data_IF_920489424629
#
_entry.id   IF_920489424629
#
_cell.length_a   1.000
_cell.length_b   1.000
_cell.length_c   1.000
_cell.angle_alpha   90.00
_cell.angle_beta   90.00
_cell.angle_gamma   90.00
#
_symmetry.space_group_name_H-M   'P 1'
#
loop_
_entity.id
_entity.type
_entity.pdbx_description
1 polymer ?
#
# COMPACT_ATOMS: atom_id res chain seq x y z
N UNK A 1 -15.88 -6.13 27.96
CA UNK A 1 -15.26 -4.39 27.84
C UNK A 1 -15.33 -4.72 26.25
N UNK A 2 -15.12 -3.40 25.63
CA UNK A 2 -14.89 -2.81 24.54
C UNK A 2 -14.03 -3.31 23.72
N UNK A 3 -12.66 -3.70 24.23
CA UNK A 3 -11.41 -4.29 24.03
C UNK A 3 -11.61 -5.93 23.82
N UNK A 4 -12.19 -6.87 24.12
CA UNK A 4 -12.77 -8.30 24.07
C UNK A 4 -13.57 -8.32 22.68
N UNK A 5 -14.77 -7.28 22.48
CA UNK A 5 -15.32 -7.68 21.21
C UNK A 5 -14.81 -7.62 20.02
N UNK A 6 -13.55 -6.38 20.31
CA UNK A 6 -13.03 -5.84 19.46
C UNK A 6 -11.99 -6.81 19.01
N UNK A 7 -11.05 -7.38 19.90
CA UNK A 7 -10.26 -8.67 19.57
C UNK A 7 -10.90 -9.98 18.49
N UNK A 8 -12.32 -10.63 19.23
CA UNK A 8 -12.63 -11.65 18.61
C UNK A 8 -13.43 -11.24 17.30
N UNK A 9 -14.01 -9.57 16.51
CA UNK A 9 -13.75 -9.58 15.45
C UNK A 9 -12.41 -9.43 14.53
N UNK A 10 -11.48 -9.11 14.86
CA UNK A 10 -9.97 -9.12 14.24
C UNK A 10 -9.49 -10.60 14.30
N UNK A 11 -9.86 -11.13 15.15
CA UNK A 11 -9.48 -12.75 15.35
C UNK A 11 -10.57 -13.60 14.06
N UNK A 12 -11.90 -13.16 14.07
CA UNK A 12 -12.54 -13.67 12.98
C UNK A 12 -12.21 -12.85 11.66
N UNK A 13 -12.06 -11.97 11.48
CA UNK A 13 -11.04 -11.41 10.06
C UNK A 13 -9.69 -12.03 9.96
N UNK A 14 -8.88 -12.34 10.98
CA UNK A 14 -7.54 -12.90 10.44
C UNK A 14 -7.62 -14.40 9.90
N UNK A 15 -9.07 -15.23 10.64
CA UNK A 15 -9.26 -16.80 10.48
C UNK A 15 -9.87 -16.22 8.91
N UNK A 16 -10.78 -15.66 8.50
CA UNK A 16 -11.47 -15.67 7.03
C UNK A 16 -10.66 -15.10 6.16
N UNK A 17 -9.49 -14.06 6.73
CA UNK A 17 -8.65 -14.17 5.08
C UNK A 17 -7.30 -14.89 5.61
N UNK A 18 -6.93 -15.84 6.57
CA UNK A 18 -6.27 -16.84 6.35
C UNK A 18 -6.75 -18.32 5.65
N UNK A 19 -8.32 -18.54 5.55
CA UNK A 19 -8.96 -18.99 5.01
C UNK A 19 -8.70 -18.74 3.33
N UNK A 20 -9.01 -17.33 3.39
CA UNK A 20 -8.77 -16.84 1.56
C UNK A 20 -7.50 -16.91 1.16
N UNK A 21 -6.42 -17.22 2.03
CA UNK A 21 -4.95 -17.43 1.53
C UNK A 21 -4.91 -18.99 1.69
N UNK A 22 -5.83 -20.09 2.15
CA UNK A 22 -5.86 -20.71 2.10
C UNK A 22 -6.72 -21.57 0.37
N UNK A 23 -7.76 -20.71 -0.08
CA UNK A 23 -8.23 -21.01 -0.81
C UNK A 23 -7.28 -20.88 -2.23
N UNK A 24 -7.78 -21.89 -3.13
CA UNK A 24 -6.65 -22.75 -3.88
C UNK A 24 -6.61 -21.43 -5.41
N UNK A 25 -7.80 -21.16 -5.19
CA UNK A 25 -8.25 -19.95 -6.52
C UNK A 25 -8.00 -18.29 -6.29
N UNK A 26 -8.20 -18.21 -5.06
CA UNK A 26 -7.20 -17.24 -4.37
C UNK A 26 -5.60 -17.23 -4.47
N UNK A 27 -4.92 -17.84 -4.01
CA UNK A 27 -3.34 -18.30 -4.35
C UNK A 27 -3.06 -18.59 -5.79
N UNK A 28 -3.89 -18.88 -6.76
CA UNK A 28 -3.89 -18.61 -8.40
C UNK A 28 -3.95 -17.71 -8.67
N UNK A 29 -4.79 -16.73 -7.97
CA UNK A 29 -5.09 -14.78 -8.12
C UNK A 29 -3.80 -14.09 -8.23
N UNK A 30 -3.33 -14.60 -6.60
CA UNK A 30 -1.86 -14.17 -6.40
C UNK A 30 -0.60 -14.50 -6.87
N UNK A 31 -0.80 -15.88 -7.12
CA UNK A 31 0.61 -16.17 -8.33
C UNK A 31 0.37 -15.33 -9.68
N UNK A 32 -0.91 -15.42 -10.12
CA UNK A 32 -0.92 -14.32 -11.51
C UNK A 32 -0.86 -13.25 -11.33
N UNK A 33 -0.38 -12.75 -10.36
CA UNK A 33 -0.09 -11.23 -10.37
C UNK A 33 1.44 -10.99 -11.51
N UNK A 34 1.38 -11.46 -12.64
CA UNK A 34 2.50 -11.53 -12.95
C UNK A 34 1.44 -11.18 -14.72
N UNK A 35 2.02 -9.60 -15.04
CA UNK A 35 1.90 -9.37 -16.44
C UNK A 35 2.12 -10.31 -17.37
N UNK A 36 1.24 -10.95 -18.29
CA UNK A 36 1.94 -11.51 -19.58
C UNK A 36 2.55 -10.98 -20.54
N UNK A 37 2.07 -9.66 -21.18
CA UNK A 37 2.80 -8.66 -21.61
C UNK A 37 2.82 -7.28 -21.17
N UNK A 38 3.73 -6.93 -20.63
CA UNK A 38 3.94 -5.54 -20.56
C UNK A 38 4.23 -4.79 -21.05
N UNK A 39 3.17 -3.08 -21.08
CA UNK A 39 3.01 -1.68 -21.57
C UNK A 39 4.08 -1.20 -21.74
N UNK A 40 4.91 -0.86 -22.71
CA UNK A 40 5.64 0.14 -23.25
C UNK A 40 6.37 1.49 -22.13
N UNK A 41 4.79 2.20 -21.81
CA UNK A 41 4.54 3.47 -20.94
C UNK A 41 4.81 3.18 -19.70
N UNK A 42 4.17 1.79 -19.53
CA UNK A 42 4.24 1.71 -18.02
C UNK A 42 3.95 -0.07 -17.92
N UNK A 43 5.34 -0.17 -17.19
CA UNK A 43 5.43 -2.04 -16.76
C UNK A 43 4.49 -2.44 -15.63
N UNK A 44 3.58 -1.86 -15.30
CA UNK A 44 2.27 -2.11 -14.19
C UNK A 44 1.45 -2.32 -15.12
N UNK A 45 0.77 -1.96 -16.57
CA UNK A 45 0.32 -2.48 -17.20
C UNK A 45 0.52 -3.74 -17.81
N UNK A 46 -0.10 -4.26 -18.28
CA UNK A 46 -0.64 -5.06 -19.59
C UNK A 46 -0.54 -4.08 -20.81
N UNK A 47 0.12 -4.88 -21.86
CA UNK A 47 0.62 -4.11 -23.00
C UNK A 47 -1.13 -3.77 -23.78
N UNK A 48 -2.28 -4.78 -23.61
CA UNK A 48 -3.60 -4.58 -23.77
C UNK A 48 -4.17 -3.69 -23.26
N UNK A 49 -3.26 -2.75 -22.62
CA UNK A 49 -4.22 -1.35 -21.98
C UNK A 49 -3.30 -0.44 -22.44
N UNK A 50 -4.31 0.95 -22.84
CA UNK A 50 -3.82 2.28 -22.86
C UNK A 50 -4.12 3.34 -21.79
N UNK A 51 -3.49 4.19 -21.38
CA UNK A 51 -3.68 5.55 -20.73
C UNK A 51 -4.29 6.35 -22.03
N UNK A 52 -5.60 6.87 -21.34
CA UNK A 52 -6.51 7.88 -22.52
C UNK A 52 -6.89 9.26 -21.79
N UNK A 53 -7.34 10.25 -22.58
CA UNK A 53 -7.52 11.42 -22.31
C UNK A 53 -8.93 11.91 -23.09
N UNK A 54 -9.73 12.46 -21.93
CA UNK A 54 -11.17 13.01 -22.86
C UNK A 54 -11.64 14.36 -21.96
N UNK A 55 -12.09 15.37 -22.46
CA UNK A 55 -12.62 16.15 -21.62
C UNK A 55 -13.62 15.77 -20.83
N UNK A 56 -14.35 15.02 -21.32
CA UNK A 56 -15.36 14.24 -19.78
C UNK A 56 -15.20 13.82 -18.83
N UNK A 57 -14.17 12.49 -19.20
CA UNK A 57 -13.97 11.90 -18.28
C UNK A 57 -12.32 12.33 -17.54
N UNK A 58 -11.94 12.83 -18.54
CA UNK A 58 -9.87 13.83 -18.02
C UNK A 58 -9.36 12.12 -18.23
N UNK A 59 -8.31 11.31 -17.02
CA UNK A 59 -7.46 10.47 -17.38
C UNK A 59 -8.65 9.31 -17.16
N UNK A 60 -8.36 8.40 -18.28
CA UNK A 60 -8.84 6.95 -17.93
C UNK A 60 -8.12 5.89 -18.74
N UNK A 61 -8.05 4.67 -18.45
CA UNK A 61 -7.40 3.46 -18.96
C UNK A 61 -8.31 2.48 -19.87
N UNK A 62 -8.48 2.13 -21.30
CA UNK A 62 -8.80 1.66 -21.92
C UNK A 62 -8.28 0.41 -22.21
N UNK A 63 -9.01 -0.57 -22.96
CA UNK A 63 -8.20 -2.10 -23.72
C UNK A 63 -8.25 -1.84 -25.19
N UNK A 64 -7.30 -1.85 -25.61
CA UNK A 64 -6.89 -1.82 -27.42
C UNK A 64 -7.00 -3.17 -27.61
N UNK A 65 -7.25 -4.25 -27.45
CA UNK A 65 -7.79 -5.85 -27.70
C UNK A 65 -8.67 -6.16 -26.43
N UNK A 66 -9.06 -7.75 -27.11
CA UNK A 66 -9.35 -8.35 -26.81
C UNK A 66 -8.57 -8.62 -24.98
N UNK A 67 -9.75 -8.52 -23.86
CA UNK A 67 -9.05 -9.13 -22.47
C UNK A 67 -9.61 -10.19 -22.24
N UNK A 68 -9.51 -11.38 -21.84
CA UNK A 68 -9.53 -12.89 -21.37
C UNK A 68 -10.23 -12.90 -20.12
N UNK A 69 -10.93 -13.39 -19.35
CA UNK A 69 -11.74 -13.61 -18.24
C UNK A 69 -9.81 -14.10 -17.16
N UNK A 70 -10.08 -13.58 -15.98
CA UNK A 70 -8.74 -14.02 -15.32
C UNK A 70 -7.59 -13.27 -15.71
N UNK A 71 -7.60 -12.42 -16.45
CA UNK A 71 -6.04 -12.28 -17.19
C UNK A 71 -5.58 -10.60 -16.07
N UNK A 72 -4.93 -10.77 -15.98
CA UNK A 72 -3.95 -9.68 -14.98
C UNK A 72 -3.85 -8.28 -15.90
N UNK A 73 -4.75 -7.41 -15.66
CA UNK A 73 -4.52 -5.82 -16.29
C UNK A 73 -3.07 -5.06 -15.58
N UNK A 74 -3.42 -4.94 -14.23
CA UNK A 74 -2.52 -3.88 -13.71
C UNK A 74 -1.70 -4.41 -12.49
N UNK A 75 -0.73 -4.51 -11.87
CA UNK A 75 -0.11 -4.78 -10.77
C UNK A 75 1.02 -3.48 -10.49
N UNK A 76 0.43 -2.71 -8.73
CA UNK A 76 1.35 -1.75 -8.92
C UNK A 76 1.79 -2.04 -7.24
N UNK A 77 2.69 -1.53 -7.17
CA UNK A 77 3.37 -1.70 -5.92
C UNK A 77 2.99 -0.41 -5.11
N UNK A 78 2.34 -0.42 -3.75
CA UNK A 78 1.59 0.74 -2.90
C UNK A 78 2.40 1.87 -3.26
N UNK A 79 2.48 3.12 -3.14
CA UNK A 79 3.36 4.00 -3.07
C UNK A 79 3.39 4.47 -1.47
N UNK A 80 2.83 4.32 -0.77
CA UNK A 80 2.85 4.17 0.23
C UNK A 80 1.80 3.54 1.13
N UNK A 81 1.64 2.64 2.26
CA UNK A 81 0.62 1.65 2.99
C UNK A 81 1.03 2.25 4.63
N UNK A 82 -0.65 2.17 5.00
CA UNK A 82 -0.82 2.30 6.13
C UNK A 82 -1.23 1.30 6.92
N UNK A 83 -1.14 0.82 8.51
CA UNK A 83 -1.70 -0.13 8.81
C UNK A 83 -2.48 0.34 9.74
N UNK A 84 -3.55 0.29 9.81
CA UNK A 84 -4.96 0.37 10.73
C UNK A 84 -4.41 0.01 12.26
N UNK A 85 -4.79 1.22 13.33
CA UNK A 85 -4.56 0.96 14.33
C UNK A 85 -5.20 -0.71 14.92
N UNK A 86 -5.96 -1.27 14.94
CA UNK A 86 -6.84 -2.08 15.42
C UNK A 86 -6.08 -3.59 14.57
N UNK A 87 -5.56 -3.20 13.66
CA UNK A 87 -4.87 -4.29 13.15
C UNK A 87 -3.39 -4.40 13.41
N UNK A 88 -2.43 -3.43 14.19
CA UNK A 88 -1.27 -3.15 14.27
C UNK A 88 -0.48 -4.33 15.11
N UNK A 89 -1.39 -5.27 16.04
CA UNK A 89 -0.86 -6.52 16.41
C UNK A 89 -0.79 -7.89 15.64
N UNK A 90 -1.69 -7.25 14.69
CA UNK A 90 -1.85 -8.35 13.22
C UNK A 90 -1.00 -8.17 12.18
N UNK A 91 -0.36 -7.20 11.43
CA UNK A 91 -0.03 -7.36 10.25
C UNK A 91 1.36 -6.67 10.38
N UNK A 92 2.44 -6.44 9.63
CA UNK A 92 3.83 -6.14 9.25
C UNK A 92 3.13 -4.66 9.08
N UNK A 93 4.24 -3.73 9.69
CA UNK A 93 3.97 -2.25 9.72
C UNK A 93 4.45 -1.85 8.46
N UNK A 94 4.89 -2.78 7.34
CA UNK A 94 5.65 -2.26 6.25
C UNK A 94 4.67 -3.14 4.79
N UNK A 95 4.88 -4.47 5.46
CA UNK A 95 4.18 -5.18 3.74
C UNK A 95 2.65 -5.57 4.01
N UNK A 96 2.15 -4.97 5.84
CA UNK A 96 0.85 -5.51 5.07
C UNK A 96 0.18 -7.26 5.25
N UNK A 97 1.09 -7.88 5.30
CA UNK A 97 1.02 -9.57 5.41
C UNK A 97 1.12 -9.65 7.19
N UNK A 98 0.19 -10.58 7.32
CA UNK A 98 0.01 -11.42 8.87
C UNK A 98 1.22 -11.78 9.19
N UNK A 99 1.68 -11.52 10.54
CA UNK A 99 2.76 -11.56 11.26
C UNK A 99 2.55 -12.81 11.26
N UNK A 100 4.22 -13.04 11.40
CA UNK A 100 4.24 -14.76 11.83
C UNK A 100 4.15 -14.81 13.83
N UNK A 101 4.27 -15.95 13.92
CA UNK A 101 4.74 -16.39 15.12
C UNK A 101 5.83 -15.16 15.80
N UNK A 102 7.17 -15.38 15.05
CA UNK A 102 8.54 -15.18 15.27
C UNK A 102 8.47 -14.03 14.86
N UNK A 103 7.89 -12.20 15.28
CA UNK A 103 7.78 -11.43 14.87
C UNK A 103 9.10 -10.75 15.34
N UNK A 104 9.20 -9.64 14.69
CA UNK A 104 10.68 -8.67 14.73
C UNK A 104 9.87 -7.51 15.19
N UNK A 105 10.50 -6.79 16.18
CA UNK A 105 9.60 -5.49 17.46
C UNK A 105 11.28 -4.32 16.85
N UNK A 106 10.60 -3.41 16.55
CA UNK A 106 11.26 -1.82 16.64
C UNK A 106 11.87 -1.60 18.37
N UNK A 107 12.70 -1.72 18.22
CA UNK A 107 13.55 -1.34 20.00
C UNK A 107 13.11 -0.27 20.56
N UNK A 108 12.52 0.91 19.54
CA UNK A 108 12.39 1.90 19.86
C UNK A 108 10.63 2.56 20.18
N UNK A 109 9.94 1.62 19.57
CA UNK A 109 8.48 2.15 18.99
C UNK A 109 7.63 0.76 19.35
N UNK A 110 6.28 0.64 18.76
CA UNK A 110 5.44 -0.72 18.97
C UNK A 110 5.42 -0.81 17.72
N UNK A 111 6.28 -0.71 16.47
CA UNK A 111 6.19 -1.39 15.56
C UNK A 111 6.82 -2.61 15.28
N UNK A 112 5.67 -3.67 14.63
CA UNK A 112 5.78 -4.76 14.09
C UNK A 112 6.00 -5.62 12.76
N UNK A 113 7.11 -6.31 12.66
CA UNK A 113 7.19 -6.23 11.41
C UNK A 113 7.33 -8.52 11.23
N UNK A 114 7.28 -8.87 10.10
CA UNK A 114 7.63 -9.94 9.42
C UNK A 114 8.70 -10.74 9.17
N UNK A 115 9.77 -9.73 9.41
CA UNK A 115 11.09 -10.01 8.80
C UNK A 115 12.08 -9.06 9.56
N UNK A 116 13.30 -8.96 9.54
CA UNK A 116 14.28 -8.10 9.25
C UNK A 116 14.25 -7.25 8.17
N UNK A 117 14.57 -7.92 6.94
CA UNK A 117 14.11 -6.57 5.70
C UNK A 117 13.13 -5.92 5.77
N UNK A 118 12.05 -6.06 6.18
CA UNK A 118 10.47 -5.43 6.40
C UNK A 118 11.26 -4.54 7.32
N UNK A 119 11.53 -4.77 8.37
CA UNK A 119 11.92 -3.42 9.39
C UNK A 119 13.19 -2.70 8.80
N UNK A 120 14.23 -3.07 8.18
CA UNK A 120 15.22 -2.72 7.33
C UNK A 120 14.73 -1.49 6.10
N UNK A 121 13.76 -2.25 5.56
CA UNK A 121 13.34 -1.42 4.13
C UNK A 121 12.02 -0.26 4.81
N UNK A 122 10.83 -0.62 5.96
CA UNK A 122 10.75 0.36 6.50
C UNK A 122 11.61 1.83 7.22
N UNK A 123 12.35 1.62 7.72
CA UNK A 123 13.60 2.26 8.65
C UNK A 123 14.22 3.44 7.09
N UNK A 124 15.19 2.70 6.19
CA UNK A 124 15.70 3.36 5.31
C UNK A 124 14.77 4.38 4.78
N UNK A 125 13.41 3.93 4.64
CA UNK A 125 12.22 4.86 3.95
C UNK A 125 11.67 6.17 4.65
N UNK A 126 10.33 5.59 5.70
CA UNK A 126 10.06 6.46 6.59
C UNK A 126 9.76 6.32 8.11
N UNK A 127 10.13 4.65 8.48
CA UNK A 127 10.33 4.43 9.78
C UNK A 127 10.77 5.21 10.71
N UNK A 128 12.37 5.27 10.37
CA UNK A 128 12.87 6.41 11.35
C UNK A 128 13.10 7.78 11.91
N UNK A 129 11.77 8.26 10.67
CA UNK A 129 11.35 9.69 10.55
C UNK A 129 10.05 9.24 11.53
N UNK A 130 9.31 8.20 11.39
CA UNK A 130 8.07 8.20 12.20
C UNK A 130 8.27 7.34 13.65
N UNK A 131 8.75 7.09 13.82
CA UNK A 131 9.45 5.60 14.93
C UNK A 131 9.16 6.86 16.57
N UNK A 132 9.82 7.90 16.69
CA UNK A 132 9.34 8.82 17.94
C UNK A 132 8.21 9.01 17.89
N UNK A 133 7.24 9.53 16.48
CA UNK A 133 5.85 9.98 16.48
C UNK A 133 5.23 8.92 16.61
N UNK A 134 5.40 7.74 16.69
CA UNK A 134 4.77 6.35 16.71
C UNK A 134 2.99 6.82 17.33
N UNK A 135 3.35 7.22 18.59
CA UNK A 135 2.24 7.10 19.72
C UNK A 135 1.71 8.48 19.09
N UNK A 136 2.23 8.96 18.70
CA UNK A 136 1.10 10.63 18.09
C UNK A 136 0.19 10.06 16.81
N UNK A 137 1.06 9.64 15.97
CA UNK A 137 0.16 9.14 14.52
C UNK A 137 -0.63 8.17 14.74
N UNK A 138 -0.44 7.07 15.88
CA UNK A 138 -1.38 6.29 15.73
C UNK A 138 -3.14 7.02 16.12
N UNK A 139 -3.38 8.33 16.46
CA UNK A 139 -4.90 8.63 16.40
C UNK A 139 -5.19 9.43 15.01
N UNK A 140 -4.05 10.05 14.85
CA UNK A 140 -4.48 10.63 13.32
C UNK A 140 -4.65 9.77 12.27
N UNK A 141 -4.85 9.05 12.40
CA UNK A 141 -6.16 7.74 11.72
C UNK A 141 -5.54 8.00 9.82
N UNK A 142 -6.27 8.18 9.03
CA UNK A 142 -5.68 8.51 7.56
C UNK A 142 -4.92 9.41 7.55
N UNK A 143 -4.82 10.46 8.31
CA UNK A 143 -3.80 11.49 8.17
C UNK A 143 -2.21 10.91 8.65
N UNK A 144 -2.20 9.92 9.13
CA UNK A 144 -1.05 9.40 9.13
C UNK A 144 -0.74 8.62 7.39
N UNK A 145 -1.12 8.28 6.83
CA UNK A 145 -0.90 7.95 5.78
C UNK A 145 -0.51 9.22 4.61
N UNK A 146 -0.98 10.82 4.18
CA UNK A 146 -1.01 11.55 4.14
C UNK A 146 0.45 11.88 4.42
N UNK A 147 0.49 11.71 5.84
CA UNK A 147 1.88 11.68 6.41
C UNK A 147 3.33 11.14 5.76
N UNK A 148 3.09 9.60 5.82
CA UNK A 148 4.05 8.73 4.96
C UNK A 148 4.02 9.06 3.46
N UNK A 149 2.88 9.66 2.78
CA UNK A 149 3.51 9.92 1.60
C UNK A 149 3.75 11.30 1.52
N UNK A 150 4.25 11.59 2.32
CA UNK A 150 5.11 12.89 2.23
C UNK A 150 6.78 12.42 2.11
N UNK A 151 6.63 11.38 3.59
CA UNK A 151 8.39 11.19 4.09
C UNK A 151 8.78 10.11 3.15
N UNK A 152 7.98 8.83 1.98
CA UNK A 152 8.12 8.25 1.11
C UNK A 152 8.57 9.35 0.13
N UNK A 153 7.73 10.25 -0.40
CA UNK A 153 8.04 11.16 -1.58
C UNK A 153 9.98 11.82 -1.12
N UNK A 154 9.87 11.96 -0.17
CA UNK A 154 11.03 13.01 0.16
C UNK A 154 10.84 14.52 0.17
N UNK A 155 11.09 15.62 1.01
CA UNK A 155 10.79 16.85 1.04
C UNK A 155 11.15 17.11 -0.37
N UNK A 156 12.92 17.36 -0.59
CA UNK A 156 12.74 17.58 -1.92
C UNK A 156 11.81 17.68 -3.33
N UNK A 157 11.63 16.38 -3.17
CA UNK A 157 10.51 16.22 -4.34
C UNK A 157 9.23 17.10 -4.01
N UNK A 158 8.78 16.98 -2.98
CA UNK A 158 7.64 17.92 -2.26
C UNK A 158 8.06 19.16 -3.01
N UNK A 159 9.19 19.70 -2.25
CA UNK A 159 9.21 21.09 -2.96
C UNK A 159 9.31 21.61 -4.17
N UNK A 160 9.63 20.63 -4.92
CA UNK A 160 9.69 20.77 -6.05
C UNK A 160 8.84 20.83 -7.29
N UNK A 161 7.32 19.74 -6.45
CA UNK A 161 5.96 19.74 -7.27
C UNK A 161 5.54 21.05 -6.50
N UNK A 162 5.55 21.31 -5.26
CA UNK A 162 4.82 22.91 -5.06
C UNK A 162 5.42 23.61 -5.67
N UNK A 163 6.22 24.24 -6.00
CA UNK A 163 6.96 24.93 -6.95
C UNK A 163 6.15 25.09 -8.31
N UNK A 164 5.85 23.85 -9.01
CA UNK A 164 5.22 23.93 -10.17
C UNK A 164 3.64 23.86 -10.28
N UNK A 165 2.96 23.52 -9.05
CA UNK A 165 1.67 23.75 -8.95
C UNK A 165 1.54 24.67 -8.63
N UNK A 166 1.80 26.06 -7.72
CA UNK A 166 2.15 27.37 -7.93
C UNK A 166 2.42 28.39 -9.22
N UNK A 167 2.39 27.60 -10.37
CA UNK A 167 2.76 28.50 -11.31
C UNK A 167 1.42 28.15 -12.61
N UNK A 168 0.52 27.46 -12.26
CA UNK A 168 -0.11 26.79 -13.63
C UNK A 168 -2.00 28.23 -12.73
N UNK A 169 -1.78 28.13 -11.87
CA UNK A 169 -2.88 29.27 -11.14
C UNK A 169 -2.88 30.36 -11.95
N UNK A 170 -1.55 30.88 -12.59
CA UNK A 170 -2.08 32.56 -13.41
C UNK A 170 -2.43 32.28 -14.73
N UNK A 171 -2.74 31.21 -15.71
CA UNK A 171 -3.38 31.20 -16.72
C UNK A 171 -4.69 30.20 -16.85
N UNK A 172 -5.76 30.84 -16.35
CA UNK A 172 -7.02 30.92 -16.79
C UNK A 172 -8.08 32.22 -16.74
#
# INVERSE_FOLDING_TARGET
TPNVECCEKVENLRKEADEDMKNEFVQEIYSKRIISKQNNQFNAMNAALRLCFSKHQGRFIESTTNVNSGEVLIVEKPFASWIKPSLRNYYCHHCLKSLPTNVVSCEKCDALFCSTNCLEGSDSNYHKIECSLSKALQPISKGHLALRIIFVAGMDNVDKVSQKFGKDEETV
#
